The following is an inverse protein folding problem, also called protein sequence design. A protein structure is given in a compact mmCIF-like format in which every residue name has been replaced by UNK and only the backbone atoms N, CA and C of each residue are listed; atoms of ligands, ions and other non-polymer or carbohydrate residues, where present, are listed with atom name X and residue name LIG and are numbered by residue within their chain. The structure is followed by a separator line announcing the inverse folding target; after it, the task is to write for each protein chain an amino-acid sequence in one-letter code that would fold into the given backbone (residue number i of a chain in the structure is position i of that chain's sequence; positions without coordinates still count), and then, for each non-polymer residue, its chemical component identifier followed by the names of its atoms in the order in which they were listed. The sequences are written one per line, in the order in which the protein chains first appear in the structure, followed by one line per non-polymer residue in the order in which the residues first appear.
data_IF_409383061326
#
_entry.id   IF_409383061326
#
_cell.length_a   1.000
_cell.length_b   1.000
_cell.length_c   1.000
_cell.angle_alpha   90.00
_cell.angle_beta   90.00
_cell.angle_gamma   90.00
#
_symmetry.space_group_name_H-M   'P 1'
#
loop_
_entity.id
_entity.type
_entity.pdbx_description
1 polymer ?
#
# COMPACT_ATOMS: atom_id res chain seq x y z
N UNK A 1 -8.65 -39.27 -9.35
CA UNK A 1 -8.13 -37.96 -9.17
C UNK A 1 -7.25 -37.07 -9.35
N UNK A 2 -7.74 -36.29 -10.05
CA UNK A 2 -7.71 -35.06 -10.94
C UNK A 2 -6.40 -34.09 -9.62
N UNK A 3 -5.07 -34.17 -9.56
CA UNK A 3 -3.90 -33.18 -9.01
C UNK A 3 -4.25 -31.39 -10.11
N UNK A 4 -4.67 -31.18 -8.66
CA UNK A 4 -4.58 -29.66 -9.31
C UNK A 4 -2.91 -29.35 -9.58
N UNK A 5 -2.88 -28.25 -10.28
CA UNK A 5 -1.55 -28.04 -10.90
C UNK A 5 -0.68 -27.18 -9.89
N UNK A 6 0.49 -27.59 -9.04
CA UNK A 6 1.15 -26.73 -8.22
C UNK A 6 1.66 -25.45 -8.57
N UNK A 7 1.35 -24.72 -7.96
CA UNK A 7 1.69 -22.79 -8.67
C UNK A 7 3.07 -23.03 -8.54
N UNK A 8 4.16 -22.49 -10.05
CA UNK A 8 5.41 -22.42 -9.83
C UNK A 8 5.60 -21.21 -9.13
N UNK A 9 7.06 -21.61 -8.60
CA UNK A 9 7.75 -20.29 -7.73
C UNK A 9 7.57 -19.55 -8.65
N UNK A 10 7.04 -18.05 -7.82
CA UNK A 10 7.57 -17.21 -8.91
C UNK A 10 5.96 -15.94 -9.22
N UNK A 11 4.72 -17.06 -9.47
CA UNK A 11 3.41 -16.39 -9.78
C UNK A 11 2.89 -16.12 -8.45
N UNK A 12 2.88 -14.43 -8.34
CA UNK A 12 1.74 -13.57 -7.78
C UNK A 12 0.96 -13.72 -7.95
N UNK A 13 -0.34 -14.79 -6.71
CA UNK A 13 -1.67 -15.09 -6.97
C UNK A 13 -2.23 -13.52 -6.85
N UNK A 14 -1.77 -12.19 -5.84
CA UNK A 14 -2.06 -10.86 -6.03
C UNK A 14 -1.24 -10.11 -6.27
N UNK A 15 -1.48 -8.85 -6.79
CA UNK A 15 -0.40 -7.72 -6.83
C UNK A 15 -1.45 -6.19 -6.98
N UNK A 16 -1.07 -5.50 -6.00
CA UNK A 16 -1.50 -4.15 -5.92
C UNK A 16 -0.32 -3.22 -5.92
N UNK A 17 0.05 -2.28 -6.48
CA UNK A 17 0.66 -1.13 -6.18
C UNK A 17 -0.42 -0.10 -5.56
N UNK A 18 -0.04 0.72 -4.78
CA UNK A 18 -0.83 1.92 -4.02
C UNK A 18 -0.46 3.16 -4.20
N UNK A 19 -0.47 3.43 -5.32
CA UNK A 19 -0.70 4.43 -5.99
C UNK A 19 -1.46 5.63 -5.90
N UNK A 20 -1.73 6.85 -5.63
CA UNK A 20 -2.34 8.11 -5.52
C UNK A 20 -3.32 7.92 -6.55
N UNK A 21 -4.56 7.67 -6.32
CA UNK A 21 -5.70 7.95 -7.12
C UNK A 21 -5.63 9.14 -8.06
N UNK A 22 -6.43 9.69 -8.63
CA UNK A 22 -6.64 11.19 -9.83
C UNK A 22 -6.85 12.43 -8.37
N UNK A 23 -6.99 12.59 -7.88
CA UNK A 23 -6.87 13.95 -7.03
C UNK A 23 -5.46 13.64 -6.42
N UNK A 24 -5.03 12.88 -5.90
CA UNK A 24 -3.26 12.75 -5.49
C UNK A 24 -1.90 13.73 -6.61
N UNK A 25 -2.51 12.93 -8.31
CA UNK A 25 -1.62 13.45 -9.00
C UNK A 25 -2.32 15.10 -9.71
N UNK A 26 -3.90 15.02 -9.48
CA UNK A 26 -4.52 16.40 -9.40
C UNK A 26 -3.85 17.66 -8.51
N UNK A 27 -3.51 17.08 -7.02
CA UNK A 27 -2.70 17.93 -6.43
C UNK A 27 -1.13 18.25 -6.27
N UNK A 28 -0.47 16.95 -7.36
CA UNK A 28 0.56 17.57 -7.50
C UNK A 28 1.01 18.57 -8.88
N UNK A 29 0.09 18.62 -9.91
CA UNK A 29 0.18 19.18 -10.86
C UNK A 29 -0.24 20.98 -10.22
N UNK A 30 -1.68 20.76 -9.39
CA UNK A 30 -1.93 21.97 -8.75
C UNK A 30 -0.64 22.86 -7.77
N UNK A 31 -0.33 22.19 -7.05
CA UNK A 31 1.02 22.72 -6.55
C UNK A 31 2.47 23.11 -7.63
N UNK A 32 2.58 22.66 -8.36
CA UNK A 32 3.36 22.71 -9.82
C UNK A 32 3.31 23.81 -10.14
N UNK A 33 1.89 24.19 -10.51
CA UNK A 33 1.03 25.26 -11.06
C UNK A 33 1.41 26.40 -9.92
N UNK A 34 0.90 26.14 -8.92
CA UNK A 34 1.62 27.32 -7.91
C UNK A 34 2.85 27.62 -7.75
N UNK A 35 3.97 27.15 -7.47
CA UNK A 35 4.98 26.82 -7.36
C UNK A 35 5.75 27.98 -8.99
N UNK A 36 5.19 27.77 -9.92
CA UNK A 36 5.25 28.64 -11.03
C UNK A 36 4.85 29.75 -11.40
N UNK A 37 3.53 29.86 -10.66
CA UNK A 37 2.82 31.56 -10.60
C UNK A 37 3.43 32.22 -9.80
N UNK A 38 3.81 31.68 -8.40
CA UNK A 38 5.00 32.25 -7.23
C UNK A 38 6.03 33.04 -7.90
N UNK A 39 6.63 32.04 -9.47
CA UNK A 39 8.33 32.81 -9.81
C UNK A 39 7.88 33.52 -10.79
N UNK A 40 6.56 33.55 -11.31
CA UNK A 40 5.91 34.47 -12.49
C UNK A 40 6.50 35.91 -12.84
N UNK A 41 6.41 36.55 -11.97
CA UNK A 41 6.71 37.70 -11.18
C UNK A 41 8.14 38.20 -11.88
N UNK A 42 9.12 37.30 -12.28
CA UNK A 42 10.10 37.20 -11.91
C UNK A 42 10.60 36.98 -13.74
N UNK A 43 9.69 36.05 -14.36
CA UNK A 43 10.53 35.61 -15.08
C UNK A 43 9.66 34.65 -15.81
N UNK A 44 8.57 34.47 -17.17
CA UNK A 44 8.28 33.39 -17.46
C UNK A 44 8.80 32.06 -17.75
N UNK A 45 9.94 32.22 -17.92
CA UNK A 45 10.94 30.91 -18.74
C UNK A 45 11.44 30.61 -16.93
N UNK A 46 11.90 30.92 -16.26
CA UNK A 46 11.86 30.41 -14.54
C UNK A 46 10.80 30.01 -14.24
N UNK A 47 9.29 30.68 -14.35
CA UNK A 47 8.29 30.00 -13.80
C UNK A 47 7.67 29.09 -15.16
N UNK A 48 7.92 28.63 -15.98
CA UNK A 48 7.73 27.27 -16.60
C UNK A 48 8.95 26.43 -16.76
N UNK A 49 10.26 26.59 -15.87
CA UNK A 49 11.37 25.42 -15.13
C UNK A 49 10.86 25.53 -14.16
N UNK A 50 10.87 26.13 -13.30
CA UNK A 50 9.87 25.88 -11.39
C UNK A 50 8.91 24.82 -11.83
N UNK A 51 7.82 25.09 -12.52
CA UNK A 51 6.53 24.29 -12.92
C UNK A 51 6.81 22.74 -13.41
N UNK A 52 8.04 22.92 -14.40
CA UNK A 52 7.90 21.54 -14.97
C UNK A 52 8.85 20.42 -14.25
N UNK A 53 10.17 21.14 -13.45
CA UNK A 53 10.92 20.50 -12.52
C UNK A 53 10.16 19.76 -11.17
N UNK A 54 8.99 20.76 -10.36
CA UNK A 54 8.48 20.51 -9.67
C UNK A 54 7.15 18.90 -9.84
N UNK A 55 6.76 19.50 -11.26
CA UNK A 55 6.11 18.33 -11.51
C UNK A 55 6.51 17.19 -12.00
N UNK A 56 7.71 16.99 -12.65
CA UNK A 56 8.81 15.52 -12.76
C UNK A 56 8.84 15.31 -11.13
N UNK A 57 9.56 16.29 -10.70
CA UNK A 57 10.13 15.53 -9.00
C UNK A 57 9.29 15.22 -8.10
N UNK A 58 7.94 15.60 -8.11
CA UNK A 58 6.49 15.35 -7.77
C UNK A 58 5.88 13.97 -8.25
N UNK A 59 5.77 13.83 -9.54
CA UNK A 59 5.22 12.53 -9.83
C UNK A 59 6.34 11.28 -9.64
N UNK A 60 8.04 11.72 -10.18
CA UNK A 60 8.43 10.87 -9.22
C UNK A 60 8.62 10.22 -8.17
N UNK A 61 8.53 11.46 -6.56
CA UNK A 61 8.36 10.71 -5.71
C UNK A 61 7.15 9.95 -5.08
N UNK A 62 5.98 10.28 -6.12
CA UNK A 62 4.69 9.40 -5.95
C UNK A 62 4.89 8.25 -6.22
N UNK A 63 5.93 8.20 -7.63
CA UNK A 63 6.28 6.53 -8.19
C UNK A 63 7.10 5.82 -7.22
N UNK A 64 7.91 6.43 -6.52
CA UNK A 64 8.85 5.95 -5.95
C UNK A 64 8.14 5.30 -4.46
N UNK A 65 7.68 6.31 -3.48
CA UNK A 65 6.91 6.13 -2.60
C UNK A 65 5.86 5.32 -2.44
N UNK A 66 5.69 4.91 -3.74
CA UNK A 66 4.03 3.85 -3.61
C UNK A 66 4.56 2.44 -3.40
N UNK A 67 4.01 1.90 -2.72
CA UNK A 67 3.91 0.56 -2.43
C UNK A 67 3.49 -0.27 -2.78
N UNK A 68 4.03 -1.63 -3.53
CA UNK A 68 3.42 -3.09 -3.74
C UNK A 68 3.21 -3.75 -2.43
N UNK A 69 1.86 -4.27 -2.66
CA UNK A 69 1.26 -5.02 -1.83
C UNK A 69 1.01 -6.32 -2.75
N UNK A 70 1.86 -7.88 -2.31
CA UNK A 70 0.99 -8.81 -2.84
C UNK A 70 1.41 -9.85 -2.18
N UNK A 71 0.97 -10.88 -2.82
CA UNK A 71 0.99 -12.25 -2.14
C UNK A 71 1.41 -13.39 -3.49
N UNK A 72 2.71 -13.56 -3.18
CA UNK A 72 3.64 -14.57 -3.71
C UNK A 72 4.26 -15.73 -3.15
N UNK A 73 3.67 -16.78 -3.55
CA UNK A 73 3.50 -17.96 -2.88
C UNK A 73 2.98 -18.14 -2.31
N UNK A 74 3.85 -18.48 -0.42
CA UNK A 74 3.11 -18.12 0.69
C UNK A 74 3.61 -16.94 2.00
N UNK A 75 3.83 -16.47 0.87
CA UNK A 75 4.13 -14.91 1.49
C UNK A 75 3.53 -13.56 0.93
N UNK A 76 2.78 -12.94 1.87
CA UNK A 76 2.36 -11.57 1.83
C UNK A 76 3.37 -10.55 2.16
N UNK A 77 3.86 -9.65 0.83
CA UNK A 77 4.72 -8.71 0.71
C UNK A 77 4.15 -7.63 0.66
N UNK A 78 4.28 -6.23 1.65
CA UNK A 78 3.63 -5.23 1.91
C UNK A 78 4.91 -3.87 2.30
N UNK A 79 5.22 -3.28 0.99
CA UNK A 79 5.91 -2.14 0.87
C UNK A 79 7.63 -3.39 0.63
N UNK A 80 8.46 -2.84 2.02
CA UNK A 80 9.87 -3.61 1.95
C UNK A 80 9.27 -4.68 2.86
N UNK A 81 8.56 -4.91 3.72
CA UNK A 81 8.52 -5.93 4.70
C UNK A 81 7.67 -7.21 4.34
N UNK A 82 7.96 -8.51 4.67
CA UNK A 82 7.25 -9.76 4.07
C UNK A 82 7.26 -10.57 4.96
N UNK A 83 6.10 -11.37 5.28
CA UNK A 83 5.94 -12.46 5.97
C UNK A 83 4.84 -13.41 5.65
N UNK A 84 5.56 -14.86 6.01
CA UNK A 84 4.59 -16.15 5.85
C UNK A 84 3.13 -16.22 6.36
N UNK A 85 2.72 -16.25 5.14
CA UNK A 85 1.09 -16.37 5.25
C UNK A 85 0.32 -17.40 6.65
N UNK A 86 1.23 -18.34 6.82
CA UNK A 86 1.10 -19.47 7.63
C UNK A 86 1.17 -18.88 9.14
N UNK A 87 2.37 -17.59 9.65
CA UNK A 87 2.56 -16.85 10.39
C UNK A 87 1.43 -15.52 10.83
N UNK A 88 0.54 -15.72 10.19
CA UNK A 88 -0.88 -14.35 10.03
C UNK A 88 -1.92 -15.60 10.60
N UNK A 89 -2.68 -15.05 11.30
CA UNK A 89 -4.08 -15.43 12.03
C UNK A 89 -5.29 -14.87 11.15
N UNK A 90 -6.19 -15.23 12.18
CA UNK A 90 -7.36 -14.99 10.91
C UNK A 90 -7.27 -13.26 10.31
N UNK A 91 -7.37 -13.56 8.99
CA UNK A 91 -7.70 -12.12 8.36
C UNK A 91 -8.66 -11.64 8.44
N UNK A 92 -8.90 -9.99 8.95
CA UNK A 92 -10.11 -8.98 8.93
C UNK A 92 -10.37 -8.28 7.72
N UNK A 93 -11.23 -8.05 7.13
CA UNK A 93 -11.44 -6.76 5.86
C UNK A 93 -11.86 -5.60 7.02
N UNK A 94 -11.00 -4.53 6.68
CA UNK A 94 -11.80 -3.33 7.17
C UNK A 94 -12.01 -2.18 6.42
N UNK A 95 -13.08 -1.77 6.24
CA UNK A 95 -13.60 -0.24 5.58
C UNK A 95 -12.96 0.55 6.03
N UNK A 96 -12.67 1.96 5.48
CA UNK A 96 -12.85 3.02 6.31
C UNK A 96 -13.27 3.71 7.76
N UNK A 97 -13.62 3.36 8.26
CA UNK A 97 -13.93 3.03 9.89
C UNK A 97 -13.91 2.30 10.88
N UNK A 98 -13.88 0.97 10.34
CA UNK A 98 -12.64 -0.15 10.69
C UNK A 98 -10.82 0.62 11.22
N UNK A 99 -10.48 0.94 9.47
CA UNK A 99 -9.61 1.41 10.04
C UNK A 99 -9.25 2.71 10.88
N UNK A 100 -9.98 3.48 11.03
CA UNK A 100 -9.85 4.80 11.94
C UNK A 100 -10.41 4.30 13.23
N UNK A 101 -10.94 2.93 13.33
CA UNK A 101 -10.85 2.19 15.25
C UNK A 101 -10.22 1.15 15.29
N UNK A 102 -8.97 0.55 14.07
CA UNK A 102 -7.98 0.02 14.73
C UNK A 102 -6.71 1.27 14.79
N UNK A 103 -6.48 2.09 14.53
CA UNK A 103 -5.99 3.32 14.48
C UNK A 103 -6.11 4.19 15.73
N UNK A 104 -7.30 3.84 16.36
CA UNK A 104 -7.63 4.54 17.57
C UNK A 104 -7.29 4.14 18.28
N UNK A 105 -7.45 4.68 19.65
CA UNK A 105 -6.81 4.65 21.36
C UNK A 105 -5.89 3.05 21.99
N UNK A 106 -6.82 2.03 21.34
CA UNK A 106 -6.04 1.14 21.33
C UNK A 106 -5.27 0.11 20.58
N UNK A 107 -4.89 1.23 19.69
CA UNK A 107 -3.73 0.57 18.24
C UNK A 107 -2.54 0.43 19.17
N UNK A 108 -1.61 -0.65 19.20
CA UNK A 108 -0.43 -0.95 19.52
C UNK A 108 0.19 -0.39 18.73
N UNK A 109 1.34 0.67 18.67
CA UNK A 109 2.66 0.91 18.21
C UNK A 109 3.37 -0.12 17.62
N UNK A 110 3.62 -0.93 18.20
CA UNK A 110 4.65 -2.52 17.64
C UNK A 110 3.72 -3.21 16.26
N UNK A 111 2.65 -2.95 16.11
CA UNK A 111 1.89 -3.28 15.17
C UNK A 111 2.70 -2.71 13.55
N UNK A 112 3.24 -3.84 12.81
CA UNK A 112 3.35 -3.19 11.27
C UNK A 112 1.53 -2.60 10.53
N UNK A 113 2.41 -1.26 9.99
CA UNK A 113 0.91 -0.77 9.19
C UNK A 113 1.56 -0.15 7.70
N UNK A 114 0.94 -0.50 7.07
CA UNK A 114 1.50 -0.29 5.40
C UNK A 114 0.55 0.75 4.83
N UNK A 115 -0.04 1.46 5.73
CA UNK A 115 -1.13 2.32 5.37
C UNK A 115 -0.77 3.64 4.44
N UNK A 116 -2.23 4.22 3.64
CA UNK A 116 -1.93 5.05 2.29
C UNK A 116 -3.74 6.03 2.58
N UNK A 117 -3.37 6.94 3.00
CA UNK A 117 -4.55 8.16 3.51
C UNK A 117 -5.69 8.30 2.01
N UNK A 118 -5.07 7.57 0.38
CA UNK A 118 -6.26 7.57 -0.50
C UNK A 118 -6.64 6.41 -0.35
N UNK A 119 -6.25 4.95 0.11
CA UNK A 119 -6.66 3.77 0.29
C UNK A 119 -7.62 3.85 1.43
N UNK A 120 -8.77 3.52 1.33
CA UNK A 120 -9.85 3.18 2.10
C UNK A 120 -10.15 2.24 2.78
N UNK A 121 -9.92 1.31 2.05
CA UNK A 121 -9.77 -0.13 3.06
C UNK A 121 -8.58 -1.14 3.04
N UNK A 122 -8.67 -1.29 3.64
CA UNK A 122 -7.36 -2.76 4.36
C UNK A 122 -7.72 -4.12 4.35
N UNK A 123 -6.92 -4.67 4.95
CA UNK A 123 -6.81 -6.15 5.62
C UNK A 123 -5.61 -6.07 7.28
N UNK A 124 -6.96 -6.41 8.19
CA UNK A 124 -5.45 -6.66 9.27
C UNK A 124 -5.49 -8.05 9.47
N UNK A 125 -4.49 -8.69 9.91
CA UNK A 125 -3.98 -9.60 10.41
C UNK A 125 -3.16 -9.77 11.76
N UNK A 126 -3.55 -10.86 12.99
CA UNK A 126 -2.49 -10.68 13.84
C UNK A 126 -1.26 -11.37 13.65
N UNK A 127 -0.29 -11.35 14.25
CA UNK A 127 0.99 -12.39 13.93
C UNK A 127 1.15 -13.45 14.98
N UNK A 128 1.42 -14.42 14.69
CA UNK A 128 1.36 -16.07 15.70
C UNK A 128 2.70 -16.51 15.87
N UNK A 129 3.54 -15.61 15.30
CA UNK A 129 4.92 -15.81 15.61
C UNK A 129 5.63 -15.19 17.32
N UNK A 130 5.68 -16.09 18.03
CA UNK A 130 6.15 -15.94 19.54
C UNK A 130 7.55 -15.05 19.40
N UNK A 131 7.91 -15.21 18.36
CA UNK A 131 9.49 -15.04 18.46
C UNK A 131 9.52 -13.46 18.09
N UNK A 132 8.25 -12.83 17.03
CA UNK A 132 8.19 -11.84 16.51
C UNK A 132 7.23 -10.40 17.55
N UNK A 133 8.29 -9.71 18.04
CA UNK A 133 7.34 -8.48 18.60
C UNK A 133 6.52 -7.63 17.96
N UNK A 134 5.78 -7.99 16.70
CA UNK A 134 4.88 -7.10 16.14
C UNK A 134 3.35 -8.02 16.24
N UNK A 135 2.78 -7.34 16.86
CA UNK A 135 1.56 -7.87 17.27
C UNK A 135 0.44 -8.20 16.38
N UNK A 136 0.36 -7.31 15.20
CA UNK A 136 -0.30 -7.54 13.88
C UNK A 136 -0.15 -6.37 12.93
N UNK A 137 -0.90 -7.17 11.52
CA UNK A 137 -0.22 -6.09 10.72
C UNK A 137 -1.04 -5.84 9.93
N UNK A 138 -1.09 -4.46 9.45
CA UNK A 138 -2.54 -3.48 9.00
C UNK A 138 -2.07 -3.28 7.80
N UNK A 139 -2.71 -3.63 6.58
CA UNK A 139 -2.42 -3.42 4.92
C UNK A 139 -3.58 -2.82 4.67
N UNK A 140 -3.16 -1.52 3.91
CA UNK A 140 -4.41 -0.65 3.07
C UNK A 140 -4.03 -1.63 1.45
N UNK A 141 -5.26 -1.63 0.81
CA UNK A 141 -6.09 -2.34 -0.42
C UNK A 141 -6.73 -1.89 -0.69
N UNK A 142 -7.02 -0.94 -1.91
CA UNK A 142 -8.59 -1.06 -2.77
C UNK A 142 -9.50 -2.04 -2.55
N UNK A 143 -8.95 -3.38 -2.81
CA UNK A 143 -9.41 -4.74 -3.01
C UNK A 143 -9.50 -5.72 -1.39
N UNK A 144 -9.81 -5.21 -0.55
CA UNK A 144 -9.24 -5.69 0.68
C UNK A 144 -10.02 -6.98 0.55
N UNK A 145 -11.07 -7.62 0.45
CA UNK A 145 -11.60 -9.04 -0.03
C UNK A 145 -10.61 -9.91 -0.77
N UNK A 146 -9.93 -9.33 -1.97
CA UNK A 146 -9.38 -9.71 -2.85
C UNK A 146 -8.13 -10.43 -2.66
N UNK A 147 -7.78 -9.24 -1.75
CA UNK A 147 -6.31 -9.40 -0.87
C UNK A 147 -6.69 -10.90 0.09
N UNK A 148 -7.78 -10.74 0.91
CA UNK A 148 -8.02 -11.44 2.26
C UNK A 148 -7.53 -12.95 1.44
N UNK A 149 -8.85 -13.13 0.37
CA UNK A 149 -8.86 -14.14 -0.30
C UNK A 149 -7.78 -15.08 -1.13
N UNK A 150 -6.98 -13.82 -1.70
CA UNK A 150 -5.12 -14.60 -2.06
C UNK A 150 -4.31 -14.82 -0.70
N UNK A 151 -4.68 -14.71 0.62
CA UNK A 151 -3.84 -15.00 1.62
C UNK A 151 -4.32 -16.06 2.16
N UNK A 152 -6.09 -16.60 2.16
CA UNK A 152 -6.37 -17.71 2.19
C UNK A 152 -5.98 -19.20 1.39
N UNK A 153 -5.55 -18.75 0.31
CA UNK A 153 -5.55 -19.18 -1.10
C UNK A 153 -3.86 -20.03 -0.52
N UNK A 154 -3.34 -18.75 -0.04
CA UNK A 154 -1.70 -19.22 -0.41
C UNK A 154 -1.35 -19.96 0.77
N UNK A 155 -2.39 -19.87 2.17
CA UNK A 155 -2.08 -20.71 3.29
C UNK A 155 -2.53 -21.89 3.01
N UNK A 156 -3.70 -22.28 2.14
CA UNK A 156 -4.60 -24.06 1.97
C UNK A 156 -3.65 -24.41 0.24
N UNK A 157 -2.51 -23.70 -0.15
CA UNK A 157 -1.58 -24.14 -0.58
C UNK A 157 -0.01 -25.28 -0.06
#
# INVERSE_FOLDING_TARGET
MSSAPTPAPGTSTYRERLVPGPAGVAAVVLFAVMCGLVVLVSSTVAAAITSLTVLVVGLVLVAVTSPVVEVRGRELHAGRAHIPVDLLGETEVLDADGVRTALGPGYDPRSFACLRTWTKGAVTARVLDPADPTPSWLVSTRRPAALRAAIEAARGA
#
